data_IF_420803626363
#
_entry.id   IF_420803626363
#
_cell.length_a   1.000
_cell.length_b   1.000
_cell.length_c   1.000
_cell.angle_alpha   90.00
_cell.angle_beta   90.00
_cell.angle_gamma   90.00
#
_symmetry.space_group_name_H-M   'P 1'
#
loop_
_entity.id
_entity.type
_entity.pdbx_description
1 polymer ?
#
# COMPACT_ATOMS: atom_id res chain seq x y z
N UNK A 1 -22.46 3.64 -0.88
CA UNK A 1 -21.33 4.64 -0.58
C UNK A 1 -22.08 6.40 -0.67
N UNK A 2 -21.30 6.80 0.38
CA UNK A 2 -20.42 6.83 1.37
C UNK A 2 -20.42 6.54 2.28
N UNK A 3 -19.65 5.64 3.39
CA UNK A 3 -19.76 5.53 4.71
C UNK A 3 -19.37 6.55 5.65
N UNK A 4 -19.59 6.47 6.86
CA UNK A 4 -19.48 7.74 7.66
C UNK A 4 -17.73 7.83 8.18
N UNK A 5 -17.28 8.93 7.57
CA UNK A 5 -15.59 8.96 7.51
C UNK A 5 -15.62 9.57 9.56
N UNK A 6 -15.00 8.46 10.13
CA UNK A 6 -14.83 8.95 11.43
C UNK A 6 -13.64 9.82 11.55
N UNK A 7 -14.62 10.71 13.00
CA UNK A 7 -13.41 11.85 12.99
C UNK A 7 -12.32 11.60 13.44
N UNK A 8 -11.40 10.96 13.83
CA UNK A 8 -10.44 10.58 13.69
C UNK A 8 -9.32 10.07 12.21
N UNK A 9 -10.18 10.11 11.11
CA UNK A 9 -10.08 10.12 9.98
C UNK A 9 -10.20 11.33 8.99
N UNK A 10 -10.93 12.18 9.96
CA UNK A 10 -11.53 13.34 8.89
C UNK A 10 -10.03 14.48 7.93
N UNK A 11 -9.03 14.51 9.08
CA UNK A 11 -7.70 14.76 8.16
C UNK A 11 -7.48 14.04 6.46
N UNK A 12 -7.62 12.82 6.64
CA UNK A 12 -7.73 12.74 5.53
C UNK A 12 -8.27 12.32 4.30
N UNK A 13 -9.76 13.47 4.17
CA UNK A 13 -10.53 13.64 3.33
C UNK A 13 -9.80 15.54 2.90
N UNK A 14 -8.89 15.89 3.79
CA UNK A 14 -8.32 16.81 3.03
C UNK A 14 -7.33 17.13 1.87
N UNK A 15 -7.63 18.56 1.47
CA UNK A 15 -6.55 19.13 0.19
C UNK A 15 -5.06 19.06 1.57
N UNK A 16 -3.72 18.51 0.86
CA UNK A 16 -2.68 19.11 1.19
C UNK A 16 -1.52 19.60 0.13
N UNK A 17 -0.44 20.02 0.40
CA UNK A 17 0.52 19.91 -0.60
C UNK A 17 0.77 18.49 -1.29
N UNK A 18 1.05 18.99 -2.75
CA UNK A 18 1.46 17.66 -3.80
C UNK A 18 -0.03 17.17 -3.69
N UNK A 19 -1.60 17.10 -2.61
CA UNK A 19 -2.49 16.19 -2.95
C UNK A 19 -3.85 17.44 -3.03
N UNK A 20 -3.94 17.61 -3.74
CA UNK A 20 -4.94 18.50 -4.13
C UNK A 20 -6.03 18.29 -4.82
N UNK A 21 -6.97 17.51 -3.76
CA UNK A 21 -8.08 16.82 -3.58
C UNK A 21 -8.96 17.96 -3.81
N UNK A 22 -9.09 19.10 -3.86
CA UNK A 22 -10.11 20.34 -3.76
C UNK A 22 -10.06 20.67 -5.17
N UNK A 23 -9.32 20.01 -6.10
CA UNK A 23 -8.99 20.96 -7.78
C UNK A 23 -10.01 20.19 -8.43
N UNK A 24 -10.36 21.04 -9.31
CA UNK A 24 -12.07 20.76 -9.88
C UNK A 24 -11.51 19.90 -10.72
N UNK A 25 -10.79 19.92 -11.18
CA UNK A 25 -10.29 18.70 -12.58
C UNK A 25 -9.92 17.18 -11.93
N UNK A 26 -9.06 17.78 -11.14
CA UNK A 26 -8.96 16.04 -10.11
C UNK A 26 -10.45 15.33 -9.48
N UNK A 27 -11.53 16.39 -9.12
CA UNK A 27 -12.90 16.08 -8.56
C UNK A 27 -13.74 15.63 -9.84
N UNK A 28 -13.80 16.26 -11.28
CA UNK A 28 -14.63 16.17 -12.50
C UNK A 28 -13.93 14.26 -12.49
N UNK A 29 -12.66 14.78 -12.62
CA UNK A 29 -11.65 12.93 -13.38
C UNK A 29 -12.24 11.92 -12.52
N UNK A 30 -12.23 12.35 -11.12
CA UNK A 30 -12.49 11.18 -10.52
C UNK A 30 -13.84 10.69 -10.03
N UNK A 31 -15.10 11.63 -10.23
CA UNK A 31 -16.19 11.27 -10.44
C UNK A 31 -17.05 10.65 -11.42
N UNK A 32 -15.87 10.82 -12.56
CA UNK A 32 -16.10 10.25 -13.92
C UNK A 32 -15.39 8.74 -13.57
N UNK A 33 -14.68 8.40 -13.36
CA UNK A 33 -14.05 7.06 -12.96
C UNK A 33 -15.08 6.12 -12.13
N UNK A 34 -15.16 6.75 -11.08
CA UNK A 34 -16.12 6.32 -9.66
C UNK A 34 -17.77 6.34 -10.22
N UNK A 35 -18.19 6.65 -11.42
CA UNK A 35 -19.35 6.57 -11.75
C UNK A 35 -20.58 5.74 -11.75
N UNK A 36 -19.57 4.40 -12.14
CA UNK A 36 -20.63 2.71 -11.88
C UNK A 36 -19.85 2.26 -10.99
N UNK A 37 -18.94 2.70 -9.75
CA UNK A 37 -18.69 1.56 -8.53
C UNK A 37 -19.79 1.63 -7.98
N UNK A 38 -19.59 0.59 -7.36
CA UNK A 38 -21.06 -0.26 -6.60
C UNK A 38 -20.73 0.18 -5.18
N UNK A 39 -19.33 0.05 -4.47
CA UNK A 39 -18.87 0.80 -2.50
C UNK A 39 -17.58 1.16 -3.23
N UNK A 40 -16.87 1.67 -1.61
CA UNK A 40 -15.92 2.48 -1.41
C UNK A 40 -14.71 1.44 -2.27
N UNK A 41 -14.31 0.50 -1.80
CA UNK A 41 -13.04 -0.37 -2.58
C UNK A 41 -13.22 -0.55 -4.33
N UNK A 42 -14.32 -0.49 -4.68
CA UNK A 42 -14.67 -0.57 -6.18
C UNK A 42 -13.88 0.83 -6.54
N UNK A 43 -14.53 2.30 -5.74
CA UNK A 43 -14.01 3.30 -6.26
C UNK A 43 -12.78 3.52 -6.29
N UNK A 44 -12.19 2.83 -5.23
CA UNK A 44 -10.81 3.02 -4.88
C UNK A 44 -10.01 2.03 -5.73
N UNK A 45 -9.94 1.25 -6.41
CA UNK A 45 -9.39 0.10 -6.94
C UNK A 45 -9.84 0.72 -8.15
N UNK A 46 -10.87 1.23 -9.01
CA UNK A 46 -11.04 1.82 -10.13
C UNK A 46 -10.63 3.23 -10.39
N UNK A 47 -10.12 4.31 -9.61
CA UNK A 47 -9.35 5.03 -9.27
C UNK A 47 -7.61 4.53 -9.62
N UNK A 48 -7.52 3.67 -8.68
CA UNK A 48 -5.86 3.20 -9.10
C UNK A 48 -5.54 2.47 -10.26
N UNK A 49 -6.34 1.51 -10.94
CA UNK A 49 -6.16 1.01 -12.40
C UNK A 49 -6.77 2.52 -12.78
N UNK A 50 -7.17 3.22 -13.13
CA UNK A 50 -7.10 4.54 -14.04
C UNK A 50 -5.88 5.35 -14.20
N UNK A 51 -5.46 5.40 -12.56
CA UNK A 51 -3.83 6.14 -12.43
C UNK A 51 -2.94 5.42 -13.36
N UNK A 52 -2.58 3.91 -13.15
CA UNK A 52 -2.23 2.87 -13.51
C UNK A 52 -2.07 2.73 -15.23
N UNK A 53 -3.28 2.81 -15.67
CA UNK A 53 -3.11 2.84 -17.26
C UNK A 53 -3.27 4.53 -18.00
N UNK A 54 -3.52 5.61 -17.10
CA UNK A 54 -3.01 6.46 -17.68
C UNK A 54 -1.91 7.69 -17.26
N UNK A 55 -1.30 7.17 -16.51
CA UNK A 55 -0.16 7.97 -15.81
C UNK A 55 1.25 7.21 -16.27
N UNK A 56 1.99 7.86 -17.34
CA UNK A 56 3.37 7.33 -17.60
C UNK A 56 4.55 8.05 -16.87
N UNK A 57 4.93 6.37 -16.15
CA UNK A 57 5.87 6.37 -15.34
C UNK A 57 6.95 7.89 -15.88
N UNK A 58 7.40 8.29 -14.68
CA UNK A 58 8.45 9.42 -14.72
C UNK A 58 9.96 9.27 -13.72
N UNK A 59 10.74 10.01 -14.63
CA UNK A 59 11.85 9.92 -13.26
C UNK A 59 11.94 11.48 -12.60
N UNK A 60 10.79 12.57 -13.22
CA UNK A 60 10.14 13.82 -12.59
C UNK A 60 8.96 13.68 -11.86
N UNK A 61 9.06 14.11 -10.57
CA UNK A 61 8.18 13.75 -9.32
C UNK A 61 7.35 15.23 -9.73
N UNK A 62 6.21 15.02 -9.25
CA UNK A 62 5.30 15.99 -9.46
C UNK A 62 3.84 16.10 -8.14
N UNK A 63 3.45 17.65 -7.89
CA UNK A 63 2.20 16.99 -7.16
C UNK A 63 0.95 17.01 -7.48
N UNK A 64 -0.34 16.33 -7.07
CA UNK A 64 -1.16 15.40 -7.85
C UNK A 64 -2.21 16.05 -9.22
N UNK A 65 -2.30 17.62 -8.91
CA UNK A 65 -2.64 18.04 -10.17
C UNK A 65 -1.61 18.18 -11.12
N UNK A 66 -0.57 18.70 -10.89
CA UNK A 66 0.12 18.16 -12.27
C UNK A 66 0.82 16.94 -12.66
N UNK A 67 0.70 16.08 -11.95
CA UNK A 67 0.38 14.81 -12.58
C UNK A 67 -0.72 14.40 -13.51
N UNK A 68 -1.76 14.59 -13.18
CA UNK A 68 -3.24 14.84 -13.85
C UNK A 68 -2.98 15.50 -15.40
N UNK A 69 -2.42 16.50 -15.26
CA UNK A 69 -2.34 17.62 -16.32
C UNK A 69 -1.20 16.26 -17.36
N UNK A 70 -0.16 16.62 -16.50
CA UNK A 70 1.10 16.26 -17.57
C UNK A 70 0.80 14.66 -17.90
N UNK A 71 0.13 13.50 -17.36
CA UNK A 71 -0.41 12.51 -17.50
C UNK A 71 1.11 11.92 -17.54
N UNK A 72 1.84 12.24 -16.08
CA UNK A 72 3.46 11.43 -16.29
C UNK A 72 3.90 12.08 -14.82
N UNK A 73 4.62 11.13 -14.18
CA UNK A 73 4.71 11.05 -13.18
C UNK A 73 5.78 10.17 -12.17
N UNK A 74 6.68 10.39 -11.24
CA UNK A 74 7.20 9.16 -10.51
C UNK A 74 6.33 8.38 -10.03
N UNK A 75 6.43 7.33 -8.77
CA UNK A 75 6.05 6.29 -7.77
C UNK A 75 4.80 7.39 -7.28
N UNK A 76 6.15 8.35 -6.65
CA UNK A 76 5.42 9.09 -5.50
C UNK A 76 4.29 10.12 -6.02
N UNK A 77 4.49 10.52 -7.17
CA UNK A 77 3.00 11.48 -8.10
C UNK A 77 1.92 10.70 -8.39
N UNK A 78 2.25 9.50 -8.87
CA UNK A 78 0.67 8.33 -8.42
C UNK A 78 0.03 8.57 -7.48
N UNK A 79 0.77 7.71 -6.77
CA UNK A 79 0.55 7.97 -5.15
C UNK A 79 -0.34 9.19 -4.95
N UNK A 80 0.07 10.26 -5.18
CA UNK A 80 -0.50 11.30 -4.37
C UNK A 80 -1.80 11.45 -5.37
N UNK A 81 -1.70 11.12 -6.93
CA UNK A 81 -2.88 11.57 -7.51
C UNK A 81 -3.80 10.77 -7.09
N UNK A 82 -3.51 9.42 -7.12
CA UNK A 82 -4.32 8.50 -6.24
C UNK A 82 -5.22 8.92 -5.09
N UNK A 83 -4.41 9.30 -4.28
CA UNK A 83 -4.92 9.96 -2.57
C UNK A 83 -6.04 11.17 -3.07
N UNK A 84 -5.04 12.00 -3.84
CA UNK A 84 -6.23 12.86 -4.50
C UNK A 84 -7.72 12.67 -4.88
N UNK A 85 -7.70 11.83 -5.82
CA UNK A 85 -8.81 11.45 -6.45
C UNK A 85 -9.69 10.68 -5.49
N UNK A 86 -9.24 9.92 -4.45
CA UNK A 86 -9.86 9.41 -3.52
C UNK A 86 -10.44 10.18 -2.04
N UNK A 87 -9.48 11.35 -1.99
CA UNK A 87 -10.07 12.27 -1.08
C UNK A 87 -11.21 12.92 -1.92
N UNK A 88 -10.83 13.33 -3.00
CA UNK A 88 -12.41 14.27 -3.71
C UNK A 88 -13.44 13.20 -3.92
N UNK A 89 -13.49 11.72 -4.10
CA UNK A 89 -14.69 11.34 -3.34
C UNK A 89 -15.23 10.28 -2.30
N UNK A 90 -14.60 11.83 -1.31
CA UNK A 90 -15.06 11.41 0.35
C UNK A 90 -14.35 9.71 0.61
N UNK A 91 -12.82 9.46 0.14
CA UNK A 91 -12.76 7.87 0.74
C UNK A 91 -11.42 8.89 1.86
N UNK A 92 -11.12 8.72 2.65
CA UNK A 92 -9.93 8.88 3.54
C UNK A 92 -8.57 8.21 3.25
N UNK A 93 -7.91 9.10 2.70
CA UNK A 93 -6.81 8.28 1.69
C UNK A 93 -5.50 8.81 2.56
N UNK A 94 -4.45 7.91 2.57
CA UNK A 94 -2.76 8.11 2.92
C UNK A 94 -1.67 7.78 2.07
N UNK A 95 -0.47 9.02 2.45
CA UNK A 95 0.71 8.49 1.73
C UNK A 95 1.23 7.46 2.64
N UNK A 96 1.22 6.42 2.42
CA UNK A 96 2.23 5.19 3.03
C UNK A 96 4.16 5.27 2.20
N UNK A 97 4.97 5.35 3.38
CA UNK A 97 6.47 5.02 2.45
C UNK A 97 6.96 3.70 2.95
N UNK A 98 7.78 3.36 2.21
CA UNK A 98 8.33 1.41 2.88
C UNK A 98 9.59 1.85 1.74
N UNK A 99 9.88 0.17 1.80
CA UNK A 99 10.65 -0.55 0.87
C UNK A 99 9.46 -1.39 0.40
N UNK A 100 9.49 -1.40 -1.63
CA UNK A 100 8.88 -2.43 -1.93
C UNK A 100 9.92 -3.05 -3.29
N UNK A 101 10.00 -4.48 -3.43
CA UNK A 101 10.59 -5.55 -3.86
C UNK A 101 10.24 -5.17 -5.60
N UNK A 102 11.42 -5.22 -5.94
CA UNK A 102 11.08 -5.59 -7.55
C UNK A 102 12.18 -5.83 -8.22
N UNK A 103 12.47 -6.70 -9.42
CA UNK A 103 13.31 -7.37 -9.91
C UNK A 103 14.71 -7.70 -9.31
N UNK A 104 14.55 -8.06 -8.47
CA UNK A 104 15.72 -8.40 -7.44
C UNK A 104 16.02 -7.72 -6.46
N UNK A 105 15.56 -6.49 -6.15
CA UNK A 105 16.21 -5.76 -5.02
C UNK A 105 14.91 -4.61 -4.49
N UNK A 106 14.76 -4.47 -3.22
CA UNK A 106 13.94 -3.24 -2.55
C UNK A 106 14.77 -2.18 -2.96
N UNK A 107 13.71 -1.21 -3.53
CA UNK A 107 13.81 0.23 -3.26
C UNK A 107 13.07 0.82 -2.17
N UNK A 108 13.32 2.34 -2.08
CA UNK A 108 12.15 3.47 -1.80
C UNK A 108 10.98 3.14 -2.52
N UNK A 109 10.09 2.97 -1.59
CA UNK A 109 8.81 3.43 -2.18
C UNK A 109 7.43 3.87 -1.83
N UNK A 110 6.61 4.15 -2.20
CA UNK A 110 5.65 4.81 -1.70
C UNK A 110 3.90 4.09 -2.34
N UNK A 111 3.49 4.27 -1.60
CA UNK A 111 1.93 3.54 -1.94
C UNK A 111 0.70 4.38 -1.16
N UNK A 112 -0.64 4.01 -1.37
CA UNK A 112 -1.50 4.57 -0.82
C UNK A 112 -2.13 3.59 0.15
N UNK A 113 -2.75 3.96 0.85
CA UNK A 113 -3.78 3.31 2.13
C UNK A 113 -5.35 4.07 2.38
N UNK A 114 -6.04 3.47 1.91
CA UNK A 114 -7.46 4.03 2.11
C UNK A 114 -8.07 3.55 3.07
N UNK A 115 -9.05 4.17 4.08
CA UNK A 115 -9.51 4.03 5.43
C UNK A 115 -11.49 3.43 4.44
N UNK A 116 -11.21 1.84 4.68
CA UNK A 116 -12.95 1.32 4.37
C UNK A 116 -13.47 0.36 6.12
N UNK A 117 -13.68 1.64 6.55
CA UNK A 117 -14.37 1.40 7.67
C UNK A 117 -14.10 0.11 8.83
N UNK A 118 -14.88 -0.79 9.34
CA UNK A 118 -14.32 -1.36 10.04
C UNK A 118 -13.27 -2.37 9.46
N UNK A 119 -12.95 -2.84 8.18
CA UNK A 119 -11.66 -2.88 7.33
C UNK A 119 -10.49 -2.52 7.69
N UNK A 120 -10.49 -1.00 8.37
CA UNK A 120 -9.35 -0.17 8.50
C UNK A 120 -8.83 0.31 7.49
N UNK A 121 -6.97 0.74 7.28
CA UNK A 121 -6.52 1.27 6.57
C UNK A 121 -6.07 -0.06 5.13
N UNK A 122 -6.80 -0.02 4.61
CA UNK A 122 -6.18 -1.07 3.46
C UNK A 122 -5.48 -0.85 2.37
N UNK A 123 -4.19 -1.12 2.35
CA UNK A 123 -3.17 -0.52 1.16
C UNK A 123 -3.22 -0.77 -0.69
N UNK A 124 -3.36 -0.08 -1.02
CA UNK A 124 -3.19 0.50 -2.21
C UNK A 124 -2.05 0.79 -3.36
N UNK A 125 -1.65 0.29 -4.73
CA UNK A 125 -0.62 0.71 -5.33
C UNK A 125 -0.66 0.65 -6.65
N UNK A 126 -0.69 1.92 -7.04
CA UNK A 126 -0.82 1.89 -8.60
C UNK A 126 0.45 1.72 -9.61
N UNK A 127 1.42 1.91 -8.46
CA UNK A 127 2.43 1.29 -9.44
C UNK A 127 2.72 -0.10 -9.91
N UNK A 128 2.49 -0.82 -9.35
CA UNK A 128 2.40 -2.70 -9.39
C UNK A 128 1.13 -3.23 -9.39
N UNK A 129 0.40 -2.75 -9.71
CA UNK A 129 -1.13 -3.52 -9.84
C UNK A 129 -1.31 -4.20 -8.46
N UNK A 130 -1.33 -3.51 -7.10
CA UNK A 130 -1.45 -4.33 -5.77
C UNK A 130 -2.51 -3.49 -5.01
N UNK A 131 -4.04 -4.13 -5.36
CA UNK A 131 -5.11 -3.48 -4.88
C UNK A 131 -5.35 -4.16 -3.37
N UNK A 132 -5.20 -4.20 -2.68
CA UNK A 132 -6.20 -4.22 -1.11
C UNK A 132 -5.02 -5.50 -0.45
N UNK A 133 -4.42 -5.34 -1.04
CA UNK A 133 -2.75 -6.61 -0.04
C UNK A 133 -1.19 -5.36 -0.27
N UNK A 134 -1.10 -5.16 0.63
CA UNK A 134 0.50 -5.57 0.48
C UNK A 134 1.20 -6.10 0.84
N UNK A 135 1.72 -7.27 -0.50
CA UNK A 135 2.50 -8.12 -0.38
C UNK A 135 3.76 -8.52 0.71
N UNK A 136 4.25 -9.27 0.99
CA UNK A 136 5.57 -9.31 2.17
C UNK A 136 6.86 -8.48 1.68
N UNK A 137 6.22 -7.62 0.13
CA UNK A 137 7.33 -7.35 -0.46
C UNK A 137 7.26 -5.57 -0.22
N UNK A 138 6.08 -5.37 0.75
CA UNK A 138 5.87 -3.95 1.09
C UNK A 138 6.19 -3.73 2.57
N UNK A 139 7.12 -3.03 2.67
CA UNK A 139 7.77 -2.67 4.00
C UNK A 139 7.02 -1.65 4.50
N UNK A 140 6.20 -1.43 5.56
CA UNK A 140 5.41 0.14 5.93
C UNK A 140 7.02 0.22 7.42
N UNK A 141 7.61 1.40 6.68
CA UNK A 141 8.29 2.22 7.36
C UNK A 141 7.43 3.44 8.07
N UNK A 142 6.87 4.20 7.38
CA UNK A 142 6.72 5.17 8.29
C UNK A 142 5.32 5.67 7.63
N UNK A 143 4.18 6.74 8.33
CA UNK A 143 3.21 7.38 7.90
C UNK A 143 3.18 8.65 7.96
N UNK A 144 2.88 9.56 6.73
CA UNK A 144 2.84 10.64 6.39
C UNK A 144 4.49 11.55 6.66
N UNK A 145 4.26 12.36 5.85
CA UNK A 145 6.33 12.86 6.25
C UNK A 145 7.10 12.69 5.08
N UNK A 146 8.37 13.28 4.90
CA UNK A 146 9.29 12.87 3.77
C UNK A 146 10.61 12.58 4.66
N UNK A 147 11.37 10.99 3.50
CA UNK A 147 12.43 10.36 4.32
C UNK A 147 13.45 10.88 3.41
N UNK A 148 14.73 11.21 4.72
CA UNK A 148 15.77 10.93 3.44
C UNK A 148 16.17 10.16 3.05
N UNK A 149 16.60 10.25 1.87
CA UNK A 149 16.65 9.02 0.82
C UNK A 149 17.48 8.35 1.25
N UNK A 150 16.76 6.52 1.49
CA UNK A 150 17.70 5.28 1.83
C UNK A 150 18.44 5.03 0.43
N UNK A 151 19.37 5.55 0.45
CA UNK A 151 20.30 5.47 -0.85
C UNK A 151 20.56 3.96 -1.18
N UNK A 152 20.54 2.96 -0.35
CA UNK A 152 20.41 1.40 -0.76
C UNK A 152 20.32 1.00 0.43
N UNK A 153 18.72 -0.68 -0.05
CA UNK A 153 18.74 -1.53 0.63
C UNK A 153 18.90 -2.40 -0.22
N UNK A 154 19.94 -3.76 0.06
CA UNK A 154 20.47 -4.75 -0.44
C UNK A 154 19.62 -5.87 -0.13
N UNK A 155 19.75 -7.50 -0.48
CA UNK A 155 19.17 -8.06 -0.56
C UNK A 155 20.59 -9.18 -0.77
N UNK A 156 20.79 -9.74 0.59
CA UNK A 156 21.75 -10.72 0.61
C UNK A 156 21.72 -11.89 0.68
N UNK A 157 20.45 -12.37 0.58
CA UNK A 157 19.98 -13.83 0.89
C UNK A 157 18.42 -13.66 1.15
N UNK A 158 17.75 -14.80 0.42
CA UNK A 158 16.30 -15.12 0.36
C UNK A 158 15.78 -16.13 0.13
N UNK A 159 14.70 -16.67 1.23
CA UNK A 159 14.65 -17.74 1.66
C UNK A 159 13.81 -18.42 -0.04
N UNK A 160 12.84 -17.91 -0.10
CA UNK A 160 12.12 -18.66 -1.33
C UNK A 160 12.13 -18.03 -2.99
N UNK A 161 12.75 -19.10 -3.91
CA UNK A 161 12.88 -18.86 -5.44
C UNK A 161 11.62 -17.69 -5.55
N UNK A 162 11.58 -16.72 -5.79
CA UNK A 162 10.00 -16.16 -6.87
C UNK A 162 9.94 -17.06 -7.63
N UNK A 163 8.28 -16.77 -7.28
CA UNK A 163 7.25 -17.64 -8.39
C UNK A 163 7.48 -16.33 -9.31
N UNK A 164 7.27 -17.46 -11.16
CA UNK A 164 7.27 -16.36 -12.01
C UNK A 164 5.96 -15.05 -11.91
N UNK A 165 6.60 -13.90 -12.24
CA UNK A 165 5.98 -12.66 -12.38
C UNK A 165 4.10 -13.20 -13.05
N UNK A 166 4.40 -13.95 -13.66
CA UNK A 166 3.05 -14.51 -14.83
C UNK A 166 2.11 -15.50 -14.12
N UNK A 167 2.50 -15.93 -12.98
CA UNK A 167 1.21 -16.85 -11.90
C UNK A 167 -0.09 -16.82 -12.18
N UNK A 168 -1.05 -17.24 -12.49
CA UNK A 168 -2.37 -16.14 -11.95
C UNK A 168 -2.88 -16.35 -10.44
N UNK A 169 -3.68 -14.57 -10.63
CA UNK A 169 -4.02 -14.08 -9.47
C UNK A 169 -4.48 -15.28 -8.39
N UNK A 170 -4.99 -16.30 -8.44
CA UNK A 170 -5.65 -16.91 -7.51
C UNK A 170 -4.72 -17.26 -6.93
N UNK A 171 -4.48 -16.91 -5.41
CA UNK A 171 -4.24 -17.25 -4.37
C UNK A 171 -4.71 -18.79 -3.68
N UNK A 172 -3.34 -19.87 -3.41
CA UNK A 172 -3.95 -21.54 -3.27
C UNK A 172 -2.95 -21.49 -1.69
N UNK A 173 -2.90 -20.77 -0.75
CA UNK A 173 -2.33 -20.08 0.33
C UNK A 173 -3.04 -21.64 1.33
N UNK A 174 -1.83 -22.67 2.17
CA UNK A 174 -2.32 -23.36 3.20
C UNK A 174 -2.16 -22.82 4.88
N UNK A 175 -2.54 -22.77 5.80
CA UNK A 175 -2.71 -22.55 7.05
C UNK A 175 -1.36 -23.19 7.63
N UNK A 176 -0.35 -22.50 7.96
CA UNK A 176 0.78 -22.39 8.65
C UNK A 176 2.10 -22.27 7.70
N UNK A 177 1.81 -21.67 6.33
CA UNK A 177 2.46 -21.31 5.48
C UNK A 177 2.77 -19.94 5.73
N UNK A 178 4.25 -20.08 5.72
CA UNK A 178 4.81 -18.57 6.17
C UNK A 178 6.17 -18.44 5.48
N UNK A 179 6.32 -17.25 5.08
CA UNK A 179 7.06 -16.44 4.39
C UNK A 179 8.30 -15.59 5.15
N UNK A 180 9.31 -15.41 5.16
CA UNK A 180 10.57 -14.57 5.44
C UNK A 180 11.23 -14.23 5.32
N UNK A 181 11.47 -12.58 5.00
CA UNK A 181 12.41 -11.46 4.24
C UNK A 181 13.18 -11.16 5.67
N UNK A 182 14.45 -11.48 5.36
CA UNK A 182 15.91 -10.75 5.76
C UNK A 182 16.01 -10.02 5.10
N UNK A 183 16.58 -8.66 5.82
CA UNK A 183 17.26 -7.82 5.05
C UNK A 183 18.68 -7.77 5.77
N UNK A 184 20.09 -7.50 4.93
CA UNK A 184 21.62 -7.91 5.73
C UNK A 184 22.27 -6.84 4.84
N UNK A 185 22.32 -5.70 6.05
CA UNK A 185 23.22 -4.63 6.10
C UNK A 185 24.81 -5.22 6.64
N UNK A 186 25.27 -5.00 5.70
CA UNK A 186 27.45 -5.11 6.29
C UNK A 186 27.55 -6.52 7.69
N UNK A 187 27.19 -7.75 6.92
CA UNK A 187 26.79 -8.72 7.80
C UNK A 187 25.83 -9.05 8.61
N UNK A 188 25.14 -7.76 9.09
CA UNK A 188 23.61 -7.84 10.49
C UNK A 188 22.38 -7.95 9.32
N UNK A 189 21.28 -8.39 10.24
CA UNK A 189 20.18 -8.84 9.63
C UNK A 189 19.41 -7.39 10.65
N UNK A 190 19.19 -6.44 9.51
CA UNK A 190 18.76 -5.11 10.26
C UNK A 190 16.88 -4.68 9.91
N UNK A 191 16.37 -5.50 8.84
CA UNK A 191 15.31 -5.47 8.68
C UNK A 191 14.56 -7.21 8.54
N UNK A 192 13.49 -7.35 9.46
CA UNK A 192 12.89 -8.73 8.88
C UNK A 192 11.49 -8.45 8.84
N UNK A 193 10.70 -9.34 7.69
CA UNK A 193 9.46 -9.24 7.82
C UNK A 193 8.72 -10.95 7.44
N UNK A 194 8.42 -11.12 8.58
CA UNK A 194 7.54 -12.74 8.69
C UNK A 194 6.15 -12.47 8.42
N UNK A 195 5.43 -13.60 7.26
CA UNK A 195 4.06 -13.50 7.79
C UNK A 195 3.56 -14.93 7.39
N UNK A 196 2.90 -15.10 8.43
CA UNK A 196 1.76 -16.38 8.25
C UNK A 196 0.33 -16.19 8.18
N UNK A 197 -0.19 -17.24 7.31
CA UNK A 197 -1.34 -17.61 7.00
C UNK A 197 -2.09 -18.30 8.05
N UNK A 198 -2.64 -17.70 8.54
CA UNK A 198 -2.91 -18.01 10.04
C UNK A 198 -4.27 -19.12 10.17
N UNK A 199 -5.24 -18.81 9.01
CA UNK A 199 -6.60 -19.40 9.02
C UNK A 199 -6.31 -19.25 7.39
N UNK A 200 -7.69 -19.95 7.01
CA UNK A 200 -7.86 -20.52 5.64
C UNK A 200 -9.65 -20.54 5.80
N UNK A 201 -10.52 -20.09 5.62
CA UNK A 201 -11.96 -20.11 5.92
C UNK A 201 -12.92 -19.89 4.72
N UNK A 202 -14.25 -20.69 4.39
CA UNK A 202 -14.87 -19.90 3.28
C UNK A 202 -16.58 -19.63 3.89
N UNK A 203 -16.54 -18.38 3.34
CA UNK A 203 -17.63 -17.80 3.95
C UNK A 203 -18.88 -17.19 2.48
N UNK A 204 -20.02 -17.96 2.58
CA UNK A 204 -20.54 -17.43 1.49
C UNK A 204 -19.96 -17.91 -0.12
N UNK A 205 -19.40 -19.14 -0.33
CA UNK A 205 -18.54 -19.53 -1.20
C UNK A 205 -17.69 -18.42 -1.82
N UNK A 206 -17.50 -17.70 -0.53
CA UNK A 206 -15.73 -16.72 -0.56
C UNK A 206 -14.51 -17.85 0.39
N UNK A 207 -13.41 -18.00 -0.65
CA UNK A 207 -12.79 -18.58 0.37
C UNK A 207 -11.57 -17.04 0.89
N UNK A 208 -11.46 -17.23 2.10
CA UNK A 208 -11.11 -16.27 2.72
C UNK A 208 -9.39 -17.04 3.15
N UNK A 209 -8.52 -15.95 3.49
CA UNK A 209 -7.40 -16.26 3.95
C UNK A 209 -6.75 -15.05 5.20
N UNK A 210 -6.95 -15.41 6.38
CA UNK A 210 -6.17 -14.55 7.25
C UNK A 210 -4.36 -14.77 7.30
N UNK A 211 -4.03 -14.10 7.26
CA UNK A 211 -2.53 -13.39 7.41
C UNK A 211 -2.23 -12.70 8.30
N UNK A 212 -1.35 -12.90 9.01
CA UNK A 212 -0.34 -12.00 10.12
C UNK A 212 0.89 -11.39 9.27
N UNK A 213 1.17 -10.27 9.28
CA UNK A 213 2.53 -9.81 8.88
C UNK A 213 3.73 -9.32 10.32
N UNK A 214 4.72 -9.75 10.26
CA UNK A 214 5.12 -9.66 11.78
C UNK A 214 6.74 -8.69 11.23
N UNK A 215 6.67 -7.29 11.03
CA UNK A 215 7.66 -6.44 10.51
C UNK A 215 8.47 -5.91 11.89
N UNK A 216 10.35 -6.06 11.60
CA UNK A 216 11.37 -5.93 12.63
C UNK A 216 11.79 -4.84 11.86
N UNK A 217 12.01 -3.64 12.32
CA UNK A 217 13.77 -2.55 11.54
C UNK A 217 14.30 -2.69 12.77
N UNK A 218 15.33 -3.26 12.90
CA UNK A 218 16.18 -2.25 13.68
C UNK A 218 17.27 -0.98 12.96
N UNK A 219 17.65 -0.46 14.26
CA UNK A 219 17.80 1.11 14.00
C UNK A 219 19.28 0.86 13.26
N UNK A 220 19.35 1.73 11.90
CA UNK A 220 20.10 1.68 11.32
C UNK A 220 20.46 3.30 10.50
N UNK A 221 21.38 3.69 10.95
CA UNK A 221 21.45 5.06 10.02
C UNK A 221 20.30 6.12 10.76
N UNK A 222 19.28 6.61 9.90
CA UNK A 222 18.76 7.74 10.47
C UNK A 222 17.27 6.85 11.06
N UNK A 223 17.22 5.45 10.46
CA UNK A 223 15.95 4.71 10.40
C UNK A 223 15.98 4.34 11.73
N UNK A 224 14.60 4.29 12.25
CA UNK A 224 14.65 4.31 13.90
C UNK A 224 14.07 2.86 13.91
N UNK A 225 14.43 2.26 15.22
CA UNK A 225 13.79 0.93 15.49
C UNK A 225 12.32 0.89 15.27
N UNK A 226 12.00 -0.09 14.54
CA UNK A 226 10.31 -0.24 13.75
C UNK A 226 9.87 -1.44 14.36
N UNK A 227 8.37 -2.01 14.53
CA UNK A 227 7.64 -3.18 14.70
C UNK A 227 6.44 -2.96 14.77
N UNK A 228 5.86 -3.66 13.39
CA UNK A 228 4.71 -3.45 13.18
C UNK A 228 3.76 -4.99 12.69
N UNK A 229 2.86 -5.50 13.27
CA UNK A 229 2.20 -6.65 13.55
C UNK A 229 1.35 -6.05 12.80
N UNK A 230 0.41 -6.77 11.98
CA UNK A 230 -0.62 -6.48 11.12
C UNK A 230 -1.03 -7.66 10.44
N UNK A 231 -2.36 -7.82 10.52
CA UNK A 231 -3.38 -8.91 10.15
C UNK A 231 -4.51 -8.22 8.88
N UNK A 232 -3.98 -8.95 8.16
CA UNK A 232 -4.52 -8.92 6.61
C UNK A 232 -6.04 -10.12 6.54
N UNK A 233 -7.01 -9.87 6.24
CA UNK A 233 -7.85 -10.94 5.68
C UNK A 233 -8.43 -10.70 4.02
N UNK A 234 -7.89 -11.56 3.25
CA UNK A 234 -7.97 -11.23 1.50
C UNK A 234 -8.60 -12.37 1.27
N UNK A 235 -9.40 -12.34 -0.35
CA UNK A 235 -10.54 -13.34 -0.80
C UNK A 235 -9.56 -14.10 -1.51
N UNK A 236 -9.99 -14.91 -2.31
CA UNK A 236 -8.96 -15.71 -3.29
C UNK A 236 -9.26 -15.01 -5.17
N UNK A 237 -8.98 -13.99 -5.13
CA UNK A 237 -8.83 -13.34 -6.28
C UNK A 237 -7.78 -11.84 -5.64
N UNK A 238 -7.70 -12.16 -4.14
CA UNK A 238 -6.92 -11.20 -3.40
C UNK A 238 -7.55 -10.00 -3.24
N UNK A 239 -9.11 -9.58 -3.05
CA UNK A 239 -9.46 -8.52 -2.54
C UNK A 239 -9.40 -8.49 -0.91
N UNK A 240 -9.68 -7.23 -0.46
CA UNK A 240 -9.70 -6.77 0.79
C UNK A 240 -10.41 -7.03 1.35
N UNK A 241 -10.90 -8.05 2.66
CA UNK A 241 -12.07 -7.93 3.38
C UNK A 241 -11.51 -7.14 5.10
N UNK A 242 -10.96 -7.80 5.47
CA UNK A 242 -10.20 -6.75 6.72
C UNK A 242 -8.86 -6.32 6.34
N UNK A 243 -8.19 -5.41 7.27
CA UNK A 243 -6.77 -5.35 7.11
C UNK A 243 -6.98 -4.51 9.07
N UNK A 244 -5.75 -4.86 10.03
CA UNK A 244 -5.98 -4.36 11.34
C UNK A 244 -4.35 -4.71 11.47
N UNK A 245 -4.00 -3.39 12.20
CA UNK A 245 -2.46 -3.37 12.95
C UNK A 245 -2.53 -2.77 14.40
N UNK A 246 -2.67 -4.68 14.85
CA UNK A 246 -2.47 -4.69 16.26
C UNK A 246 -1.31 -4.26 16.61
N UNK A 247 -0.06 -3.98 16.29
CA UNK A 247 1.20 -3.61 17.20
C UNK A 247 1.56 -2.42 15.72
N UNK A 248 2.06 -0.99 16.32
CA UNK A 248 2.71 -0.49 15.64
C UNK A 248 4.14 0.58 16.68
N UNK A 249 4.80 0.23 16.10
CA UNK A 249 5.97 0.99 17.63
C UNK A 249 7.03 1.42 16.87
N UNK A 250 7.43 3.03 16.98
CA UNK A 250 8.63 3.24 16.52
C UNK A 250 10.11 4.00 17.87
N UNK A 251 10.83 3.51 17.48
CA UNK A 251 11.80 3.86 18.94
C UNK A 251 12.24 4.90 19.26
N UNK A 252 12.17 5.64 20.13
CA UNK A 252 13.32 6.97 20.30
C UNK A 252 14.25 7.00 20.18
N UNK A 253 14.22 7.61 19.10
CA UNK A 253 15.95 8.08 18.56
C UNK A 253 16.59 9.33 19.80
#
# INVERSE_FOLDING_TARGET
>A
FPFEVPEETALYVEPETNIESDDPEIINTADGITAGATDAWDSATAIAEWVHDNIEPSAIGAGAKETLSNKSGDFTSQAYLTIAMCRATGIPSRLVGGLAYSGGKFAQHYWVECYMGDAGWVPLDPSVEEYGWADAPHLRLFQSGAIASLNSVSIVNYTETPEDANTPKSLDLAVGQSRRFAFVQSGTETIRNEYEVTNVREENGIRIYSIKSDLHVKPTGQCKATEVVDFLEIDAEVNPISYHTEKFTIGSG
#
